data_IF_704248364667
#
_entry.id   IF_704248364667
#
_cell.length_a   1.000
_cell.length_b   1.000
_cell.length_c   1.000
_cell.angle_alpha   90.00
_cell.angle_beta   90.00
_cell.angle_gamma   90.00
#
_symmetry.space_group_name_H-M   'P 1'
#
loop_
_entity.id
_entity.type
_entity.pdbx_description
1 polymer ?
#
# COMPACT_ATOMS: atom_id res chain seq x y z
N UNK A 1 -5.59 -18.35 -15.94
CA UNK A 1 -4.87 -16.98 -15.09
C UNK A 1 -4.93 -17.19 -13.61
N UNK A 2 -3.82 -17.38 -12.97
CA UNK A 2 -3.70 -17.74 -11.60
C UNK A 2 -4.37 -16.19 -10.85
N UNK A 3 -5.53 -16.37 -10.14
CA UNK A 3 -6.18 -15.16 -9.56
C UNK A 3 -5.05 -14.77 -8.14
N UNK A 4 -4.94 -13.44 -8.50
CA UNK A 4 -3.84 -12.38 -7.27
C UNK A 4 -4.89 -13.05 -6.37
N UNK A 5 -3.91 -13.68 -4.79
CA UNK A 5 -4.58 -13.36 -4.17
C UNK A 5 -4.85 -12.20 -2.84
N UNK A 6 -3.73 -11.41 -3.43
CA UNK A 6 -3.97 -10.25 -2.54
C UNK A 6 -4.01 -9.34 -3.54
N UNK A 7 -4.49 -7.88 -3.27
CA UNK A 7 -4.55 -6.28 -3.83
C UNK A 7 -3.94 -5.42 -2.80
N UNK A 8 -2.85 -4.60 -3.13
CA UNK A 8 -2.10 -3.55 -2.67
C UNK A 8 -2.53 -2.76 -3.46
N UNK A 9 -3.70 -1.82 -2.93
CA UNK A 9 -4.61 -0.15 -3.16
C UNK A 9 -4.49 0.92 -2.40
N UNK A 10 -4.56 1.77 -3.14
CA UNK A 10 -4.98 3.22 -2.38
C UNK A 10 -5.37 4.10 -3.64
N UNK A 11 -6.23 5.03 -2.27
CA UNK A 11 -6.74 6.35 -3.57
C UNK A 11 -5.80 7.42 -4.21
N UNK A 12 -4.77 7.23 -4.03
CA UNK A 12 -3.40 8.02 -4.78
C UNK A 12 -2.34 7.05 -5.05
N UNK A 13 -1.67 7.84 -6.65
CA UNK A 13 -0.60 6.97 -7.00
C UNK A 13 0.54 6.37 -6.06
N UNK A 14 0.80 4.79 -5.87
CA UNK A 14 1.90 4.96 -5.11
C UNK A 14 3.18 4.35 -5.32
N UNK A 15 3.81 5.37 -4.92
CA UNK A 15 5.26 5.00 -5.07
C UNK A 15 6.02 4.65 -4.48
N UNK A 16 7.50 3.33 -4.52
CA UNK A 16 8.26 3.04 -3.75
C UNK A 16 9.27 2.11 -4.57
N UNK A 17 10.31 1.40 -4.01
CA UNK A 17 11.38 1.11 -4.74
C UNK A 17 11.23 -0.25 -5.55
N UNK A 18 10.08 -0.85 -4.93
CA UNK A 18 9.49 -2.31 -5.25
C UNK A 18 8.10 -2.16 -5.97
N UNK A 19 7.77 -0.46 -5.97
CA UNK A 19 6.36 -0.82 -6.91
C UNK A 19 6.98 -0.62 -8.41
N UNK A 20 6.25 -1.81 -9.16
CA UNK A 20 6.20 -2.04 -10.25
C UNK A 20 6.30 -0.83 -11.32
N UNK A 21 5.69 -0.10 -11.33
CA UNK A 21 4.60 0.82 -12.07
C UNK A 21 4.54 2.07 -11.39
N UNK A 22 5.07 3.68 -11.69
CA UNK A 22 5.34 4.69 -11.17
C UNK A 22 3.60 4.94 -12.11
N UNK A 23 2.67 5.51 -11.04
CA UNK A 23 1.60 6.31 -11.30
C UNK A 23 0.33 5.30 -11.31
N UNK A 24 0.70 4.07 -10.71
CA UNK A 24 -0.56 2.74 -10.35
C UNK A 24 -0.57 3.03 -9.09
N UNK A 25 -2.13 3.08 -8.46
CA UNK A 25 -2.65 2.67 -6.91
C UNK A 25 -2.70 1.75 -6.92
N UNK A 26 -2.81 0.17 -7.39
CA UNK A 26 -3.01 -0.77 -7.57
C UNK A 26 -1.35 -1.61 -8.09
N UNK A 27 -1.74 -3.05 -7.12
CA UNK A 27 -0.66 -3.91 -7.39
C UNK A 27 -1.09 -5.29 -7.00
N UNK A 28 -1.68 -6.10 -7.97
CA UNK A 28 -1.95 -7.49 -7.67
C UNK A 28 -0.47 -8.05 -7.23
N UNK A 29 -0.69 -9.18 -5.86
CA UNK A 29 0.31 -10.40 -5.58
C UNK A 29 -0.55 -11.30 -4.93
N UNK A 30 0.39 -12.78 -5.41
CA UNK A 30 0.07 -14.06 -4.90
C UNK A 30 0.12 -14.03 -3.25
N UNK A 31 1.42 -13.59 -2.60
CA UNK A 31 1.47 -13.91 -1.25
C UNK A 31 1.14 -12.84 -0.44
N UNK A 32 0.80 -13.04 0.98
CA UNK A 32 0.38 -12.18 1.96
C UNK A 32 1.70 -11.16 2.42
N UNK A 33 2.65 -12.04 2.54
CA UNK A 33 3.95 -11.43 3.33
C UNK A 33 4.74 -10.48 2.50
N UNK A 34 4.21 -10.48 0.91
CA UNK A 34 4.94 -9.85 0.10
C UNK A 34 4.30 -8.44 -0.30
N UNK A 35 2.79 -9.00 -0.17
CA UNK A 35 2.23 -8.31 -0.61
C UNK A 35 1.93 -6.94 0.69
N UNK A 36 2.12 -7.42 1.79
CA UNK A 36 2.60 -6.66 3.09
C UNK A 36 3.70 -5.69 3.05
N UNK A 37 4.50 -6.38 2.52
CA UNK A 37 6.71 -6.02 2.61
C UNK A 37 6.05 -5.06 1.85
N UNK A 38 5.55 -4.81 0.59
CA UNK A 38 5.44 -4.08 -0.65
C UNK A 38 4.71 -2.45 0.05
N UNK A 39 3.55 -2.64 0.27
CA UNK A 39 2.78 -1.61 0.78
C UNK A 39 2.84 -1.04 2.10
N UNK A 40 4.19 -1.83 3.01
CA UNK A 40 4.14 -0.95 3.81
C UNK A 40 6.00 -0.26 3.89
N UNK A 41 6.64 -0.42 2.80
CA UNK A 41 8.00 0.15 1.99
C UNK A 41 7.50 1.31 0.90
N UNK A 42 6.03 1.73 0.80
CA UNK A 42 5.67 2.41 -0.21
C UNK A 42 4.54 3.71 0.05
N UNK A 43 4.92 4.64 -0.48
CA UNK A 43 4.38 5.78 -0.10
C UNK A 43 3.15 6.39 -1.10
N UNK A 44 2.55 7.23 -0.47
CA UNK A 44 1.62 8.26 -1.45
C UNK A 44 1.18 9.44 -0.84
N UNK A 45 1.02 10.70 -1.50
CA UNK A 45 0.39 11.54 -0.95
C UNK A 45 -0.57 12.11 -0.05
N UNK A 46 -0.44 11.30 0.88
CA UNK A 46 -1.55 11.33 1.92
C UNK A 46 -2.76 10.50 1.42
N UNK A 47 -3.03 9.90 1.27
CA UNK A 47 -3.64 8.42 1.45
C UNK A 47 -3.15 7.32 1.56
N UNK A 48 -4.28 6.57 2.55
CA UNK A 48 -3.77 5.18 2.82
C UNK A 48 -3.82 4.18 1.66
N UNK A 49 -2.47 3.17 2.64
CA UNK A 49 -2.38 2.15 1.72
C UNK A 49 -2.93 0.91 2.04
N UNK A 50 -3.87 0.19 1.60
CA UNK A 50 -4.52 -0.94 2.27
C UNK A 50 -3.84 -2.34 0.88
N UNK A 51 -3.62 -3.78 1.99
CA UNK A 51 -3.90 -4.83 1.89
C UNK A 51 -5.06 -6.20 2.10
N UNK A 52 -5.73 -5.84 0.53
CA UNK A 52 -6.68 -6.80 0.43
C UNK A 52 -6.66 -7.91 0.13
N UNK A 53 -7.67 -9.47 0.85
CA UNK A 53 -7.20 -10.29 0.69
C UNK A 53 -8.49 -10.69 -0.22
N UNK A 54 -8.23 -10.34 -1.94
CA UNK A 54 -9.36 -10.38 -3.09
C UNK A 54 -10.32 -11.51 -3.04
N UNK A 55 -10.05 -12.88 -2.62
CA UNK A 55 -11.09 -13.63 -2.07
C UNK A 55 -12.54 -13.26 -1.43
N UNK A 56 -11.66 -13.01 -0.09
CA UNK A 56 -12.88 -12.27 1.06
C UNK A 56 -13.39 -11.10 1.35
N UNK A 57 -12.36 -9.91 0.75
CA UNK A 57 -12.70 -8.75 0.47
C UNK A 57 -12.03 -8.30 1.92
N UNK A 58 -11.23 -9.05 2.48
CA UNK A 58 -10.59 -8.40 4.02
C UNK A 58 -9.83 -7.63 4.21
N UNK A 59 -9.19 -6.74 4.30
CA UNK A 59 -8.25 -5.47 4.61
C UNK A 59 -6.99 -6.17 5.66
N UNK A 60 -6.30 -6.94 4.91
CA UNK A 60 -5.28 -7.84 6.16
C UNK A 60 -4.07 -6.98 6.78
N UNK A 61 -3.97 -5.79 6.04
CA UNK A 61 -2.98 -4.54 6.83
C UNK A 61 -3.07 -3.51 5.96
N UNK A 62 -3.14 -2.35 6.87
CA UNK A 62 -3.50 -0.74 6.96
C UNK A 62 -2.41 0.14 6.83
N UNK A 63 -1.85 1.03 5.83
CA UNK A 63 -0.98 1.96 6.21
C UNK A 63 -1.53 3.15 5.89
N UNK A 64 -1.96 4.09 7.21
CA UNK A 64 -2.80 5.20 7.41
C UNK A 64 -1.59 6.32 6.28
N UNK A 65 -2.21 7.51 6.31
CA UNK A 65 -1.71 8.59 5.39
C UNK A 65 -0.32 8.94 6.05
N UNK A 66 0.90 8.92 5.54
CA UNK A 66 1.90 9.55 6.39
C UNK A 66 1.14 11.24 6.42
N UNK A 67 0.71 11.75 7.56
CA UNK A 67 0.50 12.96 7.51
C UNK A 67 2.25 13.25 8.35
N UNK A 68 2.83 13.86 7.97
CA UNK A 68 4.12 14.01 8.59
C UNK A 68 4.01 14.99 9.63
N UNK A 69 4.29 14.58 11.01
CA UNK A 69 4.03 15.14 12.26
C UNK A 69 5.15 16.54 11.28
N UNK A 70 4.59 17.38 11.38
CA UNK A 70 5.28 18.56 11.69
C UNK A 70 6.23 18.69 12.95
N UNK A 71 7.50 18.72 12.70
CA UNK A 71 8.32 18.23 14.13
C UNK A 71 8.08 19.16 14.96
N UNK A 72 7.47 19.21 16.20
CA UNK A 72 7.53 20.31 17.33
C UNK A 72 9.08 20.81 17.74
N UNK A 73 9.36 21.27 16.72
CA UNK A 73 10.86 21.59 16.68
C UNK A 73 10.41 23.39 16.69
N UNK A 74 9.98 23.79 17.93
CA UNK A 74 9.78 24.95 19.00
C UNK A 74 9.42 24.64 20.11
N UNK A 75 10.23 24.41 21.08
CA UNK A 75 10.66 25.08 22.58
C UNK A 75 11.89 25.11 23.05
#
# INVERSE_FOLDING_TARGET
MTSADYRIESAQPIAGRFWPVAGTSELAVKDRALAVSIAAKSFTRGSEIRVVHVPTGEVVFRKPPQDRPVAADDL
#
